data_IF_292599537318
#
_entry.id   IF_292599537318
#
_cell.length_a   1.000
_cell.length_b   1.000
_cell.length_c   1.000
_cell.angle_alpha   90.00
_cell.angle_beta   90.00
_cell.angle_gamma   90.00
#
_symmetry.space_group_name_H-M   'P 1'
#
loop_
_entity.id
_entity.type
_entity.pdbx_description
1 polymer ?
#
# COMPACT_ATOMS: atom_id res chain seq x y z
N UNK A 1 17.65 -1.26 -2.46
CA UNK A 1 17.27 -2.38 -2.43
C UNK A 1 18.44 -3.68 -3.37
N UNK A 2 19.30 -4.70 -2.57
CA UNK A 2 19.54 -5.60 -3.39
C UNK A 2 18.43 -6.46 -4.07
N UNK A 3 19.42 -8.19 -4.79
CA UNK A 3 18.59 -8.92 -4.93
C UNK A 3 17.96 -9.29 -3.85
N UNK A 4 16.65 -10.15 -4.13
CA UNK A 4 15.68 -11.10 -3.37
C UNK A 4 15.37 -12.80 -4.25
N UNK A 5 15.75 -13.22 -3.27
CA UNK A 5 15.66 -14.76 -3.81
C UNK A 5 14.57 -15.79 -2.90
N UNK A 6 13.75 -16.29 -2.79
CA UNK A 6 13.18 -16.97 -2.01
C UNK A 6 13.14 -17.98 -3.16
N UNK A 7 12.80 -19.54 -2.01
CA UNK A 7 13.24 -20.68 -3.21
C UNK A 7 12.54 -21.62 -1.85
N UNK A 8 11.52 -22.37 -2.68
CA UNK A 8 11.37 -23.57 -1.47
C UNK A 8 11.97 -24.74 -2.35
N UNK A 9 12.67 -25.67 -0.96
CA UNK A 9 13.57 -26.47 -1.20
C UNK A 9 12.99 -27.75 -0.45
N UNK A 10 12.09 -27.40 0.41
CA UNK A 10 11.18 -28.86 0.53
C UNK A 10 9.93 -28.79 0.28
N UNK A 11 9.19 -29.93 -0.39
CA UNK A 11 9.04 -31.16 -0.12
C UNK A 11 9.97 -30.96 -2.15
N UNK A 12 10.14 -30.42 -2.77
CA UNK A 12 10.38 -29.83 -4.05
C UNK A 12 11.19 -28.63 -3.98
N UNK A 13 12.50 -28.32 -5.15
CA UNK A 13 12.75 -27.29 -5.40
C UNK A 13 11.76 -26.19 -6.59
N UNK A 14 11.16 -24.86 -6.22
CA UNK A 14 10.46 -24.29 -6.90
C UNK A 14 11.04 -22.61 -6.22
N UNK A 15 11.29 -21.68 -7.53
CA UNK A 15 11.39 -20.53 -7.14
C UNK A 15 9.86 -19.97 -7.16
N UNK A 16 9.87 -18.96 -5.82
CA UNK A 16 8.78 -18.40 -5.46
C UNK A 16 8.53 -17.13 -5.93
N UNK A 17 7.36 -16.19 -5.94
CA UNK A 17 7.06 -15.15 -6.82
C UNK A 17 7.25 -14.40 -5.28
N UNK A 18 8.37 -13.66 -4.91
CA UNK A 18 8.46 -13.20 -3.79
C UNK A 18 8.94 -11.97 -3.84
N UNK A 19 8.57 -11.18 -2.95
CA UNK A 19 9.59 -9.02 -3.35
C UNK A 19 9.92 -8.87 -2.00
N UNK A 20 10.94 -8.34 -1.14
CA UNK A 20 11.25 -7.97 0.13
C UNK A 20 10.88 -6.48 0.30
N UNK A 21 9.77 -6.43 1.67
CA UNK A 21 9.40 -4.93 1.97
C UNK A 21 10.27 -4.29 1.80
N UNK A 22 9.91 -3.03 1.65
CA UNK A 22 10.70 -1.74 1.96
C UNK A 22 11.28 -1.76 3.56
N UNK A 23 12.42 -1.24 3.21
CA UNK A 23 13.08 -1.14 4.68
C UNK A 23 13.18 -2.77 4.90
N UNK A 24 12.56 -3.78 4.64
CA UNK A 24 13.50 -5.34 5.67
C UNK A 24 14.38 -5.25 5.50
N UNK A 25 15.28 -5.72 6.53
CA UNK A 25 16.73 -6.05 7.20
C UNK A 25 16.83 -6.94 5.50
N UNK A 26 18.53 -6.91 5.35
CA UNK A 26 18.98 -8.19 4.65
C UNK A 26 19.34 -9.51 5.63
N UNK A 27 19.23 -10.42 5.11
CA UNK A 27 19.51 -11.88 5.04
C UNK A 27 21.45 -11.56 5.12
N UNK A 28 22.22 -11.98 6.48
CA UNK A 28 23.97 -11.90 6.62
C UNK A 28 24.58 -13.13 5.62
N UNK A 29 23.71 -14.15 5.63
CA UNK A 29 23.98 -15.29 4.94
C UNK A 29 22.06 -16.07 4.88
N UNK A 30 22.22 -16.94 3.53
CA UNK A 30 20.95 -17.46 3.28
C UNK A 30 20.51 -18.54 3.98
N UNK A 31 19.00 -17.53 4.82
CA UNK A 31 18.18 -18.77 5.61
C UNK A 31 17.28 -19.70 5.31
N UNK A 32 17.48 -20.60 5.50
CA UNK A 32 16.76 -21.84 5.00
C UNK A 32 15.45 -21.76 6.61
N UNK A 33 14.44 -22.57 6.51
CA UNK A 33 13.87 -22.54 7.62
C UNK A 33 12.88 -23.17 7.50
N UNK A 34 11.68 -24.10 8.26
CA UNK A 34 10.23 -24.67 8.00
C UNK A 34 9.40 -23.57 7.53
N UNK A 35 8.71 -23.19 6.66
CA UNK A 35 7.09 -22.61 6.80
C UNK A 35 6.36 -23.01 8.01
N UNK A 36 5.69 -21.94 8.59
CA UNK A 36 4.57 -22.48 9.66
C UNK A 36 3.36 -21.34 9.37
N UNK A 37 2.21 -21.58 9.89
CA UNK A 37 1.31 -20.99 9.65
C UNK A 37 0.90 -20.53 10.67
N UNK A 38 0.52 -18.83 11.25
CA UNK A 38 -0.21 -18.54 12.40
C UNK A 38 -1.32 -18.95 12.23
N UNK A 39 -1.97 -19.92 14.09
CA UNK A 39 -2.93 -20.52 13.80
C UNK A 39 -3.65 -19.35 13.81
N UNK A 40 -5.24 -20.34 14.33
CA UNK A 40 -6.41 -19.04 14.82
C UNK A 40 -6.25 -19.56 15.96
N UNK A 41 -5.98 -18.59 16.90
CA UNK A 41 -5.80 -18.43 18.62
C UNK A 41 -6.78 -17.48 18.81
N UNK A 42 -7.65 -18.10 20.13
CA UNK A 42 -8.77 -17.45 21.01
C UNK A 42 -8.37 -16.20 21.87
N UNK A 43 -7.27 -15.83 22.40
CA UNK A 43 -6.67 -15.18 23.19
C UNK A 43 -5.36 -14.68 22.95
N UNK A 44 -5.08 -13.89 23.45
CA UNK A 44 -3.45 -13.22 23.89
C UNK A 44 -2.73 -14.26 24.99
N UNK A 45 -3.24 -15.06 25.75
CA UNK A 45 -2.57 -15.80 26.65
C UNK A 45 -2.36 -17.21 25.95
N UNK A 46 -3.13 -17.72 24.57
CA UNK A 46 -2.97 -18.56 23.87
C UNK A 46 -1.93 -18.44 22.81
N UNK A 47 -2.00 -17.08 22.64
CA UNK A 47 -0.72 -16.60 21.98
C UNK A 47 0.72 -16.91 22.54
N UNK A 48 0.54 -16.35 23.78
CA UNK A 48 1.70 -16.59 24.12
C UNK A 48 2.38 -17.79 24.65
N UNK A 49 1.56 -18.84 24.95
CA UNK A 49 2.07 -20.24 24.78
C UNK A 49 2.36 -21.30 23.49
N UNK A 50 2.03 -20.51 22.59
CA UNK A 50 1.78 -21.00 21.23
C UNK A 50 3.66 -20.27 20.44
N UNK A 51 3.85 -18.84 20.65
CA UNK A 51 4.35 -18.07 20.06
C UNK A 51 6.30 -18.91 20.23
N UNK A 52 6.51 -19.24 21.69
CA UNK A 52 7.83 -19.98 21.37
C UNK A 52 8.07 -20.78 20.19
N UNK A 53 7.03 -21.34 19.97
CA UNK A 53 7.06 -22.50 18.48
C UNK A 53 7.53 -21.88 17.16
N UNK A 54 7.59 -20.40 17.11
CA UNK A 54 8.39 -19.82 16.14
C UNK A 54 9.52 -19.82 15.49
N UNK A 55 10.09 -20.32 16.97
CA UNK A 55 11.63 -19.87 16.98
C UNK A 55 12.42 -20.68 15.81
N UNK A 56 13.15 -20.00 14.60
CA UNK A 56 13.73 -20.60 13.68
C UNK A 56 12.93 -20.88 12.62
N UNK A 57 11.80 -20.39 12.70
CA UNK A 57 11.04 -20.49 11.51
C UNK A 57 10.31 -19.39 10.81
N UNK A 58 9.81 -19.22 9.33
CA UNK A 58 9.27 -18.77 8.89
C UNK A 58 7.84 -18.73 8.88
N UNK A 59 6.95 -17.40 9.23
CA UNK A 59 6.00 -17.55 9.88
C UNK A 59 4.85 -16.57 8.20
N UNK A 60 3.87 -17.38 8.22
CA UNK A 60 2.89 -17.28 6.72
C UNK A 60 1.79 -16.10 8.08
N UNK A 61 2.28 -14.84 7.94
CA UNK A 61 1.35 -14.26 8.44
C UNK A 61 0.21 -13.44 7.50
N UNK A 62 -0.40 -13.65 6.63
CA UNK A 62 -1.15 -13.13 5.98
C UNK A 62 -2.86 -14.04 6.16
N UNK A 63 -3.80 -13.06 5.69
CA UNK A 63 -5.18 -14.01 5.73
C UNK A 63 -5.09 -15.11 4.28
N UNK A 64 -5.24 -16.26 4.41
CA UNK A 64 -5.47 -17.26 3.24
C UNK A 64 -6.41 -16.78 2.33
N UNK A 65 -6.31 -16.40 0.91
CA UNK A 65 -7.18 -16.37 0.13
C UNK A 65 -7.57 -18.03 -1.04
N UNK A 66 -8.42 -18.49 -0.46
CA UNK A 66 -9.25 -19.61 -1.20
C UNK A 66 -8.99 -19.55 -2.76
N UNK A 67 -9.24 -18.31 -2.88
CA UNK A 67 -9.90 -18.08 -4.52
C UNK A 67 -8.83 -16.88 -4.99
N UNK A 68 -7.58 -16.77 -5.95
CA UNK A 68 -6.69 -15.99 -6.55
C UNK A 68 -7.83 -15.07 -7.62
N UNK A 69 -8.69 -15.37 -7.63
CA UNK A 69 -9.48 -14.45 -8.82
C UNK A 69 -9.88 -12.81 -8.46
N UNK A 70 -10.05 -11.81 -8.87
CA UNK A 70 -10.13 -11.06 -8.93
C UNK A 70 -11.99 -10.87 -9.03
N UNK A 71 -12.62 -10.16 -8.08
CA UNK A 71 -14.18 -10.04 -7.92
C UNK A 71 -14.49 -9.59 -9.32
N UNK A 72 -14.12 -8.78 -10.13
CA UNK A 72 -14.35 -8.86 -11.66
C UNK A 72 -14.64 -10.27 -12.13
N UNK A 73 -13.12 -11.10 -12.41
CA UNK A 73 -13.59 -12.36 -13.22
C UNK A 73 -14.45 -13.48 -12.57
N UNK A 74 -14.73 -13.56 -11.17
CA UNK A 74 -15.42 -13.80 -10.26
C UNK A 74 -17.28 -14.14 -11.20
N UNK A 75 -17.08 -12.12 -11.27
CA UNK A 75 -18.83 -11.94 -11.45
C UNK A 75 -18.97 -12.22 -13.27
N UNK A 76 -18.21 -12.07 -13.86
CA UNK A 76 -17.69 -12.43 -15.11
C UNK A 76 -18.27 -14.01 -15.76
N UNK A 77 -17.75 -14.88 -14.79
CA UNK A 77 -17.90 -15.93 -15.06
C UNK A 77 -19.20 -17.10 -13.93
N UNK A 78 -19.35 -16.25 -12.72
CA UNK A 78 -20.02 -17.25 -11.97
C UNK A 78 -21.46 -16.70 -11.68
N UNK A 79 -22.48 -17.56 -11.61
CA UNK A 79 -23.80 -16.85 -11.68
C UNK A 79 -23.98 -15.74 -10.50
N UNK A 80 -25.40 -14.62 -10.24
CA UNK A 80 -24.96 -14.05 -9.77
C UNK A 80 -25.09 -14.56 -7.87
N UNK A 81 -25.73 -15.57 -7.66
CA UNK A 81 -25.84 -15.84 -6.39
C UNK A 81 -24.52 -16.83 -5.94
N UNK A 82 -23.98 -17.40 -6.67
CA UNK A 82 -22.57 -17.22 -6.60
C UNK A 82 -21.59 -16.33 -6.39
N UNK A 83 -21.72 -15.79 -7.36
CA UNK A 83 -20.94 -14.10 -7.23
C UNK A 83 -21.02 -13.79 -5.65
N UNK A 84 -22.18 -13.48 -5.07
CA UNK A 84 -22.58 -12.70 -3.83
C UNK A 84 -21.80 -13.69 -2.88
N UNK A 85 -22.24 -14.66 -3.04
CA UNK A 85 -22.03 -15.58 -2.07
C UNK A 85 -20.15 -15.68 -2.02
N UNK A 86 -19.57 -15.90 -2.86
CA UNK A 86 -18.05 -16.13 -2.54
C UNK A 86 -17.51 -14.42 -2.55
N UNK A 87 -18.41 -13.16 -2.62
CA UNK A 87 -18.03 -12.26 -2.30
C UNK A 87 -17.84 -11.89 -0.91
N UNK A 88 -19.36 -12.57 -0.32
CA UNK A 88 -19.31 -12.75 1.22
C UNK A 88 -18.42 -13.51 2.18
N UNK A 89 -18.46 -14.48 1.64
CA UNK A 89 -17.06 -15.32 2.41
C UNK A 89 -16.02 -15.04 2.76
N UNK A 90 -15.20 -13.92 1.51
CA UNK A 90 -14.32 -12.95 1.41
C UNK A 90 -14.44 -12.04 2.25
N UNK A 91 -15.14 -11.07 2.64
CA UNK A 91 -15.87 -10.36 3.52
C UNK A 91 -15.22 -11.06 4.76
N UNK A 92 -16.39 -12.09 5.17
CA UNK A 92 -16.18 -12.52 6.14
C UNK A 92 -14.76 -13.55 6.47
N UNK A 93 -14.13 -13.83 5.87
CA UNK A 93 -12.70 -14.23 6.18
C UNK A 93 -11.88 -13.05 6.47
N UNK A 94 -11.90 -11.92 5.72
CA UNK A 94 -10.89 -10.54 6.25
C UNK A 94 -11.57 -9.87 7.39
N UNK A 95 -12.79 -10.08 7.88
CA UNK A 95 -13.55 -9.31 9.22
C UNK A 95 -12.77 -10.50 10.54
N UNK A 96 -12.92 -11.88 10.02
CA UNK A 96 -12.22 -13.07 11.35
C UNK A 96 -10.97 -12.73 11.26
N UNK A 97 -10.02 -12.07 10.36
CA UNK A 97 -8.65 -12.29 10.12
C UNK A 97 -8.21 -11.09 11.01
N UNK A 98 -8.60 -9.82 10.90
CA UNK A 98 -8.85 -9.55 11.53
C UNK A 98 -9.03 -8.92 13.34
N UNK A 99 -10.24 -9.33 13.27
CA UNK A 99 -10.78 -9.87 14.68
C UNK A 99 -9.86 -10.70 15.62
N UNK A 100 -9.54 -12.00 15.20
CA UNK A 100 -8.58 -12.62 15.35
C UNK A 100 -7.11 -12.07 15.74
N UNK A 101 -6.46 -11.04 14.63
CA UNK A 101 -5.35 -10.25 15.17
C UNK A 101 -5.44 -9.48 16.24
N UNK A 102 -6.61 -8.80 16.41
CA UNK A 102 -7.17 -7.94 17.33
C UNK A 102 -7.17 -8.60 18.50
N UNK A 103 -7.56 -9.75 19.06
CA UNK A 103 -8.52 -10.89 19.88
C UNK A 103 -6.78 -11.23 20.80
N UNK A 104 -5.46 -11.74 19.55
CA UNK A 104 -4.43 -12.20 20.26
C UNK A 104 -3.98 -11.06 20.83
N UNK A 105 -4.14 -9.79 21.21
CA UNK A 105 -3.55 -8.24 21.48
C UNK A 105 -2.67 -7.64 20.44
N UNK A 106 -2.81 -7.77 19.68
CA UNK A 106 -1.87 -6.91 18.04
C UNK A 106 -2.53 -6.62 16.98
N UNK A 107 -2.26 -6.08 16.21
CA UNK A 107 -2.27 -5.42 14.50
C UNK A 107 -0.86 -5.78 13.97
N UNK A 108 -1.69 -5.59 12.36
CA UNK A 108 -0.76 -5.75 11.20
C UNK A 108 0.75 -5.15 12.00
N UNK A 109 0.66 -4.05 12.39
CA UNK A 109 1.90 -3.21 12.56
C UNK A 109 3.11 -3.91 13.94
N UNK A 110 2.40 -4.13 14.71
CA UNK A 110 2.88 -4.87 15.99
C UNK A 110 2.91 -6.09 16.13
N UNK A 111 2.58 -7.09 15.46
CA UNK A 111 2.42 -8.87 15.21
C UNK A 111 3.88 -8.89 15.08
N UNK A 112 4.18 -8.45 13.66
CA UNK A 112 5.74 -8.90 13.13
C UNK A 112 6.64 -8.50 14.17
N UNK A 113 7.05 -7.90 15.06
CA UNK A 113 7.62 -7.40 15.96
C UNK A 113 7.82 -8.48 17.18
N UNK A 114 6.19 -8.53 17.85
CA UNK A 114 6.44 -9.37 18.69
C UNK A 114 7.00 -11.36 17.86
N UNK A 115 6.60 -11.55 17.05
CA UNK A 115 7.34 -12.69 16.09
C UNK A 115 9.15 -12.57 16.04
N UNK A 116 9.24 -11.42 15.61
CA UNK A 116 10.56 -10.89 15.92
C UNK A 116 11.19 -11.22 17.06
N UNK A 117 10.84 -10.77 18.18
CA UNK A 117 11.23 -11.19 19.49
C UNK A 117 10.82 -12.60 19.63
N UNK A 118 10.32 -13.44 19.24
CA UNK A 118 10.05 -14.77 19.49
C UNK A 118 10.88 -15.37 18.68
N UNK A 119 12.06 -14.85 18.22
CA UNK A 119 12.94 -15.61 17.43
C UNK A 119 12.50 -16.76 16.22
N UNK A 120 11.47 -15.46 15.03
CA UNK A 120 11.17 -15.93 13.97
C UNK A 120 12.19 -15.85 13.24
N UNK A 121 12.87 -16.84 11.77
CA UNK A 121 13.36 -16.67 11.28
C UNK A 121 13.32 -15.59 10.17
N UNK A 122 12.28 -15.62 9.88
CA UNK A 122 11.16 -14.87 8.74
C UNK A 122 9.80 -14.31 8.96
N UNK A 123 9.48 -13.45 8.16
CA UNK A 123 7.21 -13.41 7.60
C UNK A 123 7.22 -13.19 6.29
N UNK A 124 6.72 -13.71 6.27
CA UNK A 124 6.04 -14.16 4.56
C UNK A 124 4.29 -13.67 5.09
N UNK A 125 4.18 -12.34 3.91
CA UNK A 125 3.06 -11.79 3.65
C UNK A 125 2.53 -12.25 2.53
N UNK A 126 1.09 -11.61 2.19
CA UNK A 126 0.17 -11.79 0.66
C UNK A 126 -0.44 -10.93 0.58
N UNK A 127 0.12 -9.44 0.10
CA UNK A 127 -1.13 -8.59 0.00
C UNK A 127 -1.60 -8.52 -1.41
N UNK A 128 -1.97 -9.14 -1.56
CA UNK A 128 -2.83 -9.87 -2.89
C UNK A 128 -3.55 -8.14 -3.01
N UNK A 129 -3.48 -8.11 -4.58
CA UNK A 129 -4.36 -6.67 -5.21
C UNK A 129 -5.53 -6.94 -5.66
N UNK A 130 -5.97 -8.37 -6.43
CA UNK A 130 -6.68 -8.81 -6.98
C UNK A 130 -6.11 -9.12 -8.42
N UNK A 131 -4.92 -9.20 -8.34
CA UNK A 131 -4.25 -9.69 -9.82
C UNK A 131 -2.95 -10.48 -9.77
N UNK A 132 -3.03 -11.67 -10.41
CA UNK A 132 -2.28 -12.39 -10.29
C UNK A 132 -0.59 -12.04 -10.52
N UNK A 133 0.12 -12.93 -9.56
CA UNK A 133 1.41 -12.20 -9.82
C UNK A 133 1.97 -10.81 -8.59
N UNK A 134 0.92 -9.83 -9.02
CA UNK A 134 1.26 -8.79 -8.33
C UNK A 134 1.46 -8.38 -6.96
N UNK A 135 2.17 -8.10 -6.26
CA UNK A 135 3.17 -8.25 -5.07
C UNK A 135 2.97 -6.52 -4.48
N UNK A 136 2.37 -6.12 -3.70
CA UNK A 136 1.93 -4.97 -3.25
C UNK A 136 3.61 -4.53 -1.93
N UNK A 137 4.04 -3.60 -2.40
CA UNK A 137 5.69 -3.98 -1.39
C UNK A 137 5.61 -2.27 -0.57
N UNK A 138 4.65 -2.49 0.97
CA UNK A 138 4.67 -1.59 2.24
C UNK A 138 5.72 -2.04 2.99
N UNK A 139 6.39 -1.06 3.82
CA UNK A 139 7.04 -1.19 4.59
C UNK A 139 7.23 -2.34 5.72
N UNK A 140 8.27 -3.01 6.11
CA UNK A 140 8.39 -3.70 6.67
C UNK A 140 8.31 -3.66 8.01
N UNK A 141 7.81 -4.31 9.02
CA UNK A 141 7.32 -4.30 10.19
C UNK A 141 8.27 -4.72 11.52
N UNK A 142 9.63 -5.41 11.01
CA UNK A 142 10.62 -6.12 11.56
C UNK A 142 12.07 -5.05 11.31
N UNK A 143 12.99 -5.50 12.62
CA UNK A 143 14.30 -4.76 12.21
C UNK A 143 15.82 -5.62 12.15
N UNK A 144 15.40 -6.95 12.26
CA UNK A 144 15.77 -8.03 12.43
C UNK A 144 16.22 -9.24 11.33
N UNK A 145 15.20 -9.84 11.35
CA UNK A 145 14.60 -10.66 10.34
C UNK A 145 13.66 -10.23 9.03
N UNK A 146 14.04 -10.96 7.87
CA UNK A 146 13.45 -10.41 6.52
C UNK A 146 12.11 -10.30 6.42
N UNK A 147 11.12 -9.59 6.05
CA UNK A 147 10.18 -9.60 5.82
C UNK A 147 9.45 -9.41 4.54
N UNK A 148 8.88 -10.07 4.24
CA UNK A 148 8.20 -10.00 2.22
C UNK A 148 7.00 -10.88 1.91
N UNK A 149 6.83 -10.19 0.71
CA UNK A 149 5.53 -10.40 0.36
C UNK A 149 5.60 -11.61 -0.91
N UNK A 150 4.89 -12.45 -0.81
CA UNK A 150 4.92 -13.88 -1.43
C UNK A 150 3.10 -13.86 -2.03
N UNK A 151 3.16 -13.77 -3.68
CA UNK A 151 2.21 -13.85 -4.70
C UNK A 151 0.96 -14.53 -3.87
N UNK A 152 -0.30 -14.47 -4.45
CA UNK A 152 -1.31 -15.30 -3.77
C UNK A 152 -1.08 -16.15 -3.91
N UNK A 153 -0.56 -16.88 -4.86
CA UNK A 153 -0.65 -18.96 -5.61
C UNK A 153 0.23 -19.37 -4.61
N UNK A 154 1.83 -18.81 -4.38
CA UNK A 154 2.71 -19.38 -4.32
C UNK A 154 2.49 -19.20 -2.45
N UNK A 155 2.16 -18.19 -2.27
CA UNK A 155 1.55 -18.05 -0.32
C UNK A 155 0.66 -18.84 -0.05
N UNK A 156 -0.83 -19.24 -0.80
CA UNK A 156 -1.62 -20.34 -1.00
C UNK A 156 -1.13 -21.48 -0.84
N UNK A 157 -0.01 -22.18 -1.74
CA UNK A 157 0.45 -23.33 -2.04
C UNK A 157 1.03 -23.35 -0.72
N UNK A 158 2.28 -22.69 0.02
CA UNK A 158 2.91 -22.85 1.15
C UNK A 158 1.92 -23.22 2.35
N UNK A 159 0.47 -22.35 2.71
CA UNK A 159 -0.20 -22.60 3.58
C UNK A 159 -0.81 -23.60 3.72
N UNK A 160 -1.39 -24.18 2.41
CA UNK A 160 -2.03 -25.67 2.61
C UNK A 160 -1.34 -26.44 2.88
N UNK A 161 0.40 -26.44 2.28
CA UNK A 161 1.29 -27.20 2.80
C UNK A 161 1.37 -27.16 4.62
N UNK A 162 1.58 -26.03 4.64
CA UNK A 162 1.98 -25.82 5.97
C UNK A 162 0.66 -25.98 7.09
N UNK A 163 -0.57 -26.32 6.87
CA UNK A 163 -1.92 -26.56 7.21
C UNK A 163 -2.19 -28.09 7.38
N UNK A 164 -1.48 -28.43 6.70
CA UNK A 164 -1.39 -29.77 6.10
C UNK A 164 -0.81 -30.76 6.95
N UNK A 165 0.67 -30.20 7.45
CA UNK A 165 1.35 -30.95 8.30
C UNK A 165 2.36 -31.13 7.36
N UNK A 166 2.73 -31.11 6.17
CA UNK A 166 3.69 -31.33 5.23
C UNK A 166 5.08 -30.34 5.39
N UNK A 167 5.30 -29.51 6.00
CA UNK A 167 6.36 -29.08 7.12
C UNK A 167 7.31 -28.35 5.83
N UNK A 168 6.41 -27.28 4.76
CA UNK A 168 7.05 -27.10 3.64
C UNK A 168 8.86 -26.33 4.08
N UNK A 169 9.72 -26.11 3.66
CA UNK A 169 10.93 -25.44 3.60
C UNK A 169 10.91 -24.12 2.49
N UNK A 170 11.15 -23.26 3.01
CA UNK A 170 11.72 -22.37 2.09
C UNK A 170 13.39 -21.72 2.49
N UNK A 171 13.83 -21.27 1.25
CA UNK A 171 15.26 -20.53 1.69
C UNK A 171 15.12 -18.86 1.33
N UNK A 172 15.88 -17.97 2.16
CA UNK A 172 15.91 -16.86 1.75
C UNK A 172 16.95 -16.05 1.11
N UNK A 173 17.40 -15.37 0.64
CA UNK A 173 18.71 -15.16 0.21
C UNK A 173 18.34 -13.31 -0.26
N UNK A 174 17.99 -12.53 0.91
CA UNK A 174 17.84 -11.32 0.80
C UNK A 174 18.52 -10.00 0.81
N UNK A 175 18.98 -9.28 0.14
CA UNK A 175 19.64 -8.09 0.28
C UNK A 175 19.27 -6.82 0.48
N UNK A 176 19.17 -5.98 1.08
CA UNK A 176 19.22 -4.33 1.11
C UNK A 176 19.95 -3.87 2.22
N UNK A 177 20.23 -2.80 2.16
CA UNK A 177 21.15 -1.70 2.64
C UNK A 177 20.23 -0.33 3.38
N UNK A 178 20.09 -0.07 4.35
CA UNK A 178 19.73 0.86 5.07
C UNK A 178 20.54 2.13 4.87
N UNK A 179 20.36 2.79 3.84
CA UNK A 179 20.66 4.45 3.77
C UNK A 179 20.32 5.71 4.88
N UNK A 180 21.49 6.51 4.82
CA UNK A 180 20.95 7.75 5.89
C UNK A 180 19.80 8.37 5.65
N UNK A 181 19.26 9.07 6.44
CA UNK A 181 18.09 10.15 5.37
C UNK A 181 18.53 10.65 4.68
N UNK A 182 17.50 11.16 3.97
CA UNK A 182 17.78 12.19 2.85
C UNK A 182 17.35 13.73 2.79
N UNK A 183 17.61 14.68 1.95
CA UNK A 183 16.33 15.44 1.46
C UNK A 183 15.58 14.94 0.51
N UNK A 184 14.01 15.71 0.69
CA UNK A 184 13.40 15.11 -0.79
C UNK A 184 13.15 16.69 -0.89
N UNK A 185 11.85 16.56 -2.25
CA UNK A 185 11.76 17.53 -2.61
C UNK A 185 10.79 17.58 -3.26
N UNK A 186 9.55 19.11 -3.18
CA UNK A 186 8.69 19.22 -3.82
C UNK A 186 8.64 20.23 -5.16
N UNK A 187 7.75 20.22 -6.01
CA UNK A 187 8.34 20.33 -7.45
C UNK A 187 6.58 21.46 -7.05
N UNK A 188 7.09 22.91 -7.48
CA UNK A 188 5.99 23.59 -6.90
C UNK A 188 5.92 24.76 -8.56
N UNK A 189 4.76 25.11 -8.99
CA UNK A 189 4.75 26.12 -9.53
C UNK A 189 3.26 27.10 -9.51
N UNK A 190 3.31 28.17 -10.07
CA UNK A 190 2.46 28.90 -9.51
C UNK A 190 1.69 29.75 -11.29
N UNK A 191 0.28 30.49 -11.40
CA UNK A 191 0.38 31.37 -11.81
C UNK A 191 -0.31 32.45 -10.77
N UNK A 192 -0.03 33.48 -10.87
CA UNK A 192 -0.17 34.47 -9.71
C UNK A 192 -1.72 35.44 -9.82
N UNK A 193 -1.93 35.41 -8.86
CA UNK A 193 -3.68 36.28 -9.12
C UNK A 193 -3.34 37.50 -8.93
N UNK A 194 -4.25 38.34 -9.99
CA UNK A 194 -4.68 39.75 -10.25
C UNK A 194 -4.80 40.16 -9.36
N UNK A 195 -6.32 40.15 -8.70
CA UNK A 195 -6.89 40.79 -7.81
C UNK A 195 -6.61 40.38 -6.36
N UNK A 196 -6.73 39.05 -5.89
CA UNK A 196 -6.20 38.91 -4.69
C UNK A 196 -5.52 37.46 -4.29
N UNK A 197 -4.41 38.22 -4.74
CA UNK A 197 -2.40 37.31 -4.97
C UNK A 197 -2.52 36.67 -3.69
N UNK A 198 -2.56 36.80 -2.73
CA UNK A 198 -2.50 36.57 -1.27
C UNK A 198 -3.76 34.99 -0.68
N UNK A 199 -4.76 35.41 -1.59
CA UNK A 199 -5.79 33.58 -2.06
C UNK A 199 -5.41 32.38 -2.98
N UNK A 200 -5.04 31.61 -2.57
CA UNK A 200 -4.80 30.55 -3.09
C UNK A 200 -5.93 29.32 -3.60
N UNK A 201 -5.58 28.69 -4.82
CA UNK A 201 -6.15 27.52 -5.14
C UNK A 201 -4.94 26.74 -5.28
N UNK A 202 -5.14 25.71 -4.46
CA UNK A 202 -3.85 24.38 -4.95
C UNK A 202 -4.06 22.83 -5.84
N UNK A 203 -3.51 23.03 -6.78
CA UNK A 203 -3.86 21.38 -7.49
C UNK A 203 -2.74 20.67 -6.87
N UNK A 204 -3.16 19.46 -6.90
CA UNK A 204 -1.96 18.49 -6.29
C UNK A 204 -2.11 16.94 -7.11
N UNK A 205 -0.79 16.44 -6.81
CA UNK A 205 -0.35 15.18 -6.95
C UNK A 205 0.74 14.85 -6.47
N UNK A 206 0.95 13.75 -6.09
CA UNK A 206 2.34 13.59 -6.09
C UNK A 206 3.20 12.95 -6.85
N UNK A 207 4.26 12.80 -7.07
CA UNK A 207 5.43 12.54 -7.72
C UNK A 207 6.25 11.48 -7.81
N UNK A 208 6.10 11.01 -6.39
CA UNK A 208 7.30 9.52 -6.26
C UNK A 208 6.33 8.60 -5.91
N UNK A 209 6.70 7.24 -6.17
CA UNK A 209 6.11 5.71 -6.57
C UNK A 209 7.11 5.11 -5.36
N UNK A 210 6.24 3.67 -5.19
CA UNK A 210 7.49 2.64 -4.61
C UNK A 210 8.31 2.30 -5.23
N UNK A 211 9.14 1.74 -4.36
CA UNK A 211 10.59 1.03 -5.28
C UNK A 211 10.09 0.19 -5.88
N UNK A 212 10.43 0.04 -6.79
CA UNK A 212 10.39 -1.19 -8.17
C UNK A 212 8.90 -0.77 -8.83
N UNK A 213 8.29 0.06 -8.50
CA UNK A 213 7.38 0.31 -9.36
C UNK A 213 7.71 1.35 -10.35
N UNK A 214 6.87 1.81 -11.41
CA UNK A 214 6.63 2.34 -12.43
C UNK A 214 6.68 3.92 -12.08
N UNK A 215 5.70 3.70 -11.38
CA UNK A 215 4.57 5.05 -11.08
C UNK A 215 3.60 5.66 -11.70
N UNK A 216 3.30 5.20 -13.27
CA UNK A 216 2.53 5.24 -14.21
C UNK A 216 1.29 5.71 -14.11
N UNK A 217 0.27 4.93 -13.31
CA UNK A 217 -1.07 5.20 -12.44
C UNK A 217 -0.99 6.09 -11.56
N UNK A 218 -0.28 5.40 -10.76
CA UNK A 218 -0.01 6.19 -9.36
C UNK A 218 1.67 6.39 -8.84
N UNK A 219 1.95 8.15 -9.02
CA UNK A 219 0.67 8.55 -9.51
C UNK A 219 1.13 9.57 -10.94
N UNK A 220 1.91 9.07 -11.92
CA UNK A 220 2.11 9.79 -13.22
C UNK A 220 0.90 10.56 -13.29
N UNK A 221 -0.49 9.66 -13.42
CA UNK A 221 -1.35 9.88 -14.13
C UNK A 221 -2.22 11.77 -13.59
N UNK A 222 -2.13 11.56 -12.18
CA UNK A 222 -2.59 12.92 -11.27
C UNK A 222 -1.19 13.84 -11.61
N UNK A 223 0.12 13.35 -11.85
CA UNK A 223 1.09 14.19 -12.05
C UNK A 223 1.20 15.48 -13.68
N UNK A 224 0.56 14.11 -14.55
CA UNK A 224 -0.34 14.86 -15.98
C UNK A 224 -1.35 15.75 -15.89
N UNK A 225 -2.49 14.71 -15.73
CA UNK A 225 -3.51 15.78 -15.00
C UNK A 225 -3.14 17.83 -14.63
N UNK A 226 -2.52 17.71 -13.20
CA UNK A 226 -2.08 18.84 -12.86
C UNK A 226 -1.50 19.61 -13.81
N UNK A 227 0.01 19.20 -14.13
CA UNK A 227 0.33 19.65 -15.32
C UNK A 227 -0.46 20.32 -16.54
N UNK A 228 -1.06 19.37 -17.30
CA UNK A 228 -1.89 20.13 -18.33
C UNK A 228 -3.26 20.47 -17.68
N UNK A 229 -3.51 20.43 -16.92
CA UNK A 229 -4.51 21.99 -16.12
C UNK A 229 -4.06 22.70 -15.88
N UNK A 230 -2.35 23.26 -15.05
CA UNK A 230 -2.01 24.52 -15.46
C UNK A 230 -1.54 24.86 -16.62
N UNK A 231 -1.27 23.68 -17.68
CA UNK A 231 -0.98 24.67 -18.89
C UNK A 231 -2.23 25.20 -19.92
N UNK A 232 -3.38 24.51 -19.52
CA UNK A 232 -4.50 24.93 -19.77
C UNK A 232 -4.87 26.41 -19.27
N UNK A 233 -4.78 26.73 -18.50
CA UNK A 233 -5.14 27.80 -16.77
C UNK A 233 -4.38 28.84 -17.43
N UNK A 234 -3.07 28.82 -17.74
CA UNK A 234 -1.52 29.59 -18.67
C UNK A 234 -2.64 30.25 -19.46
N UNK A 235 -3.20 29.28 -20.10
CA UNK A 235 -3.33 29.62 -21.73
C UNK A 235 -4.70 30.25 -21.85
N UNK A 236 -5.69 30.00 -21.24
CA UNK A 236 -7.04 30.62 -21.42
C UNK A 236 -7.13 31.26 -20.17
N UNK A 237 -6.58 31.51 -19.11
CA UNK A 237 -7.41 32.05 -18.09
C UNK A 237 -5.82 32.69 -17.33
N UNK A 238 -5.02 33.28 -18.40
CA UNK A 238 -3.71 34.06 -18.00
C UNK A 238 -3.88 34.90 -16.33
N UNK A 239 -4.76 35.62 -16.58
CA UNK A 239 -5.16 36.37 -15.03
C UNK A 239 -5.77 35.94 -14.56
N UNK A 240 -5.51 35.08 -13.26
CA UNK A 240 -6.76 34.45 -12.28
C UNK A 240 -7.15 35.18 -11.24
N UNK A 241 -7.74 35.38 -10.89
CA UNK A 241 -8.42 36.32 -9.52
C UNK A 241 -7.67 36.30 -8.41
N UNK A 242 -7.46 34.73 -7.89
CA UNK A 242 -6.23 34.17 -6.95
C UNK A 242 -5.30 33.68 -8.01
N UNK A 243 -4.32 33.23 -6.75
CA UNK A 243 -2.77 32.61 -7.61
C UNK A 243 -3.11 31.16 -7.41
N UNK A 244 -3.21 30.59 -8.46
CA UNK A 244 -3.45 28.71 -8.62
C UNK A 244 -1.91 28.57 -8.58
N UNK A 245 -1.54 27.59 -7.61
CA UNK A 245 -0.09 26.86 -7.49
C UNK A 245 -0.60 25.21 -7.65
N UNK A 246 0.50 24.73 -8.70
CA UNK A 246 0.30 23.26 -8.37
C UNK A 246 1.38 23.21 -7.44
N UNK A 247 1.50 21.76 -6.76
CA UNK A 247 2.32 21.27 -5.99
C UNK A 247 2.01 19.53 -6.20
N UNK A 248 3.68 19.22 -6.59
CA UNK A 248 3.99 17.72 -6.96
C UNK A 248 4.73 17.35 -5.74
N UNK A 249 4.24 16.54 -4.82
CA UNK A 249 4.65 16.04 -3.99
C UNK A 249 5.80 15.09 -3.99
N UNK A 250 6.82 14.98 -3.47
CA UNK A 250 7.76 13.74 -2.83
C UNK A 250 7.63 12.95 -1.40
N UNK A 251 7.69 11.79 -1.84
CA UNK A 251 7.99 11.30 -0.32
C UNK A 251 6.33 11.21 -0.30
N UNK A 252 5.34 10.79 -0.66
CA UNK A 252 3.78 10.99 -0.35
C UNK A 252 3.87 9.21 0.21
N UNK A 253 4.51 8.59 -0.57
CA UNK A 253 4.49 6.66 -0.21
C UNK A 253 4.75 6.38 0.81
N UNK A 254 5.89 7.21 1.53
CA UNK A 254 6.42 7.05 2.73
C UNK A 254 5.79 7.86 3.90
N UNK A 255 4.19 8.56 3.64
CA UNK A 255 3.81 8.59 4.65
C UNK A 255 3.62 10.57 4.75
N UNK A 256 3.71 10.87 2.82
CA UNK A 256 3.09 12.56 2.97
C UNK A 256 4.08 12.97 3.74
N UNK A 257 5.10 13.09 3.49
CA UNK A 257 6.55 14.20 3.62
C UNK A 257 6.40 14.92 3.16
N UNK A 258 6.15 14.99 1.35
CA UNK A 258 6.35 16.27 1.05
C UNK A 258 5.06 17.17 1.34
N UNK A 259 4.16 17.16 1.30
CA UNK A 259 2.70 17.65 1.58
C UNK A 259 2.85 18.14 2.87
N UNK A 260 3.28 17.55 3.87
CA UNK A 260 3.56 18.33 5.23
C UNK A 260 4.29 18.82 5.50
N UNK A 261 6.14 19.04 4.61
CA UNK A 261 6.91 19.68 4.78
C UNK A 261 6.18 20.97 4.31
N UNK A 262 6.02 20.84 2.85
CA UNK A 262 5.16 22.27 1.86
C UNK A 262 4.18 23.48 3.00
N UNK A 263 3.30 22.48 3.86
CA UNK A 263 2.61 22.98 5.00
C UNK A 263 2.95 23.64 6.15
N UNK A 264 4.14 22.90 6.63
CA UNK A 264 4.87 23.26 7.47
C UNK A 264 5.79 24.76 6.97
N UNK A 265 6.51 24.97 5.77
CA UNK A 265 7.77 25.51 5.23
C UNK A 265 6.50 26.80 4.98
N UNK A 266 5.36 26.98 4.44
CA UNK A 266 4.19 28.07 3.73
C UNK A 266 3.56 28.34 4.16
N UNK A 267 3.45 28.66 5.65
CA UNK A 267 1.96 28.72 7.05
C UNK A 267 1.37 30.08 6.42
N UNK A 268 1.85 31.39 5.09
CA UNK A 268 0.88 31.98 4.57
C UNK A 268 0.21 31.31 3.69
N UNK A 269 1.02 30.55 2.62
CA UNK A 269 0.19 29.81 1.24
C UNK A 269 -1.22 28.91 1.96
N UNK A 270 -0.97 28.31 3.31
CA UNK A 270 -1.94 27.30 3.65
C UNK A 270 -3.00 28.35 4.05
N UNK A 271 -2.33 29.61 5.66
CA UNK A 271 -3.56 30.37 5.88
C UNK A 271 -4.44 30.92 4.44
N UNK A 272 -3.96 31.30 3.26
CA UNK A 272 -4.62 31.81 2.31
C UNK A 272 -5.28 30.81 1.34
N UNK A 273 -5.03 29.53 1.35
CA UNK A 273 -5.90 28.72 0.87
C UNK A 273 -7.25 28.92 0.91
N UNK A 274 -7.67 28.37 -0.46
CA UNK A 274 -9.54 28.41 -0.53
C UNK A 274 -9.86 27.34 -0.54
N UNK A 275 -9.33 26.68 -1.62
CA UNK A 275 -9.54 25.19 -2.08
C UNK A 275 -8.26 24.51 -2.40
N UNK A 276 -8.16 22.96 -2.04
CA UNK A 276 -7.25 22.21 -2.86
C UNK A 276 -7.77 20.87 -3.68
N UNK A 277 -7.50 20.83 -4.83
CA UNK A 277 -7.79 20.12 -5.39
C UNK A 277 -6.47 18.58 -5.27
N UNK A 278 -6.80 17.39 -5.28
CA UNK A 278 -5.85 16.26 -5.36
C UNK A 278 -6.46 15.63 -6.37
N UNK A 279 -5.24 14.65 -7.15
CA UNK A 279 -5.61 13.52 -7.93
C UNK A 279 -4.17 12.69 -7.68
N UNK A 280 -5.20 11.37 -6.81
CA UNK A 280 -4.64 10.47 -6.68
C UNK A 280 -5.45 9.02 -6.52
N UNK A 281 -5.64 8.82 -7.74
CA UNK A 281 -6.90 7.76 -8.10
C UNK A 281 -6.86 6.67 -9.35
N UNK A 282 -5.45 7.06 -9.77
CA UNK A 282 -5.53 6.38 -10.96
C UNK A 282 -6.06 6.80 -12.64
N UNK A 283 -5.76 5.92 -13.10
CA UNK A 283 -6.06 6.42 -14.56
C UNK A 283 -7.82 6.01 -14.67
N UNK A 284 -8.01 6.21 -16.48
CA UNK A 284 -9.47 5.92 -16.73
C UNK A 284 -10.25 7.50 -16.43
N UNK A 285 -11.50 7.17 -16.56
CA UNK A 285 -12.95 8.44 -16.13
C UNK A 285 -12.97 8.37 -14.50
N UNK A 286 -12.19 9.37 -14.50
CA UNK A 286 -13.06 9.74 -12.80
C UNK A 286 -14.46 9.61 -12.08
N UNK A 287 -14.97 8.51 -11.27
CA UNK A 287 -15.92 7.78 -10.87
C UNK A 287 -16.43 8.64 -9.92
N UNK A 288 -15.34 9.47 -8.69
CA UNK A 288 -15.78 10.00 -7.57
C UNK A 288 -15.03 10.90 -7.39
N UNK A 289 -15.54 11.92 -6.71
CA UNK A 289 -14.60 13.08 -5.59
C UNK A 289 -15.26 12.84 -4.18
N UNK A 290 -13.99 13.10 -3.78
CA UNK A 290 -13.99 12.96 -2.44
C UNK A 290 -14.07 14.01 -1.93
N UNK A 291 -14.69 15.08 -0.62
CA UNK A 291 -14.89 16.10 -0.06
C UNK A 291 -14.19 16.12 0.67
N UNK A 292 -13.24 15.09 1.29
CA UNK A 292 -12.25 14.97 3.12
C UNK A 292 -13.22 15.45 4.01
N UNK A 293 -14.13 15.44 4.35
CA UNK A 293 -14.84 15.19 5.07
C UNK A 293 -15.83 16.65 4.87
N UNK A 294 -15.35 17.13 4.65
CA UNK A 294 -16.06 18.59 4.44
C UNK A 294 -17.41 18.89 3.76
N UNK A 295 -18.56 18.59 4.45
CA UNK A 295 -19.87 18.17 4.34
C UNK A 295 -20.22 19.19 3.36
N UNK A 296 -20.04 20.56 3.50
CA UNK A 296 -20.48 21.97 3.16
C UNK A 296 -20.49 21.65 1.73
N UNK A 297 -18.53 21.05 1.11
CA UNK A 297 -18.08 20.88 0.18
C UNK A 297 -19.10 20.66 -1.06
N UNK A 298 -19.89 19.59 -0.82
CA UNK A 298 -20.84 19.01 -1.83
C UNK A 298 -21.87 19.98 -2.68
N UNK A 299 -22.42 20.75 -1.89
CA UNK A 299 -23.22 22.16 -2.31
C UNK A 299 -22.05 22.51 -3.72
N UNK A 300 -20.75 22.53 -3.67
CA UNK A 300 -19.91 23.70 -4.18
C UNK A 300 -19.49 22.68 -5.34
N UNK A 301 -19.23 21.79 -5.48
CA UNK A 301 -19.09 20.64 -6.34
C UNK A 301 -20.21 19.96 -7.03
N UNK A 302 -21.34 19.87 -6.84
CA UNK A 302 -22.08 19.58 -7.29
C UNK A 302 -22.68 20.71 -7.99
N UNK A 303 -22.62 21.96 -7.69
CA UNK A 303 -22.58 23.43 -8.91
C UNK A 303 -21.22 22.56 -9.73
N UNK A 304 -20.34 23.22 -9.27
CA UNK A 304 -19.66 22.61 -10.26
C UNK A 304 -19.07 21.90 -11.71
N UNK A 305 -19.76 20.88 -10.92
CA UNK A 305 -19.99 19.27 -11.85
C UNK A 305 -21.22 19.60 -12.66
N UNK A 306 -22.29 20.49 -12.52
CA UNK A 306 -23.61 20.73 -13.20
C UNK A 306 -23.04 21.71 -14.36
N UNK A 307 -21.96 22.62 -14.18
CA UNK A 307 -21.65 23.60 -15.13
C UNK A 307 -20.82 22.85 -16.17
N UNK A 308 -20.03 21.42 -15.76
CA UNK A 308 -19.49 20.97 -16.80
C UNK A 308 -20.39 20.40 -18.34
N UNK A 309 -20.14 20.52 -19.25
CA UNK A 309 -20.75 20.29 -20.62
C UNK A 309 -20.52 18.26 -20.39
N UNK A 310 -21.85 18.00 -20.75
CA UNK A 310 -22.07 16.41 -20.81
C UNK A 310 -21.33 15.73 -22.42
#
# INVERSE_FOLDING_TARGET
RGTTHVDMVYPRVKSLSATQLAWSPSTKKAVEAEVIVLPKLSSKAAFDQWVPSVKGKIVLMAQYQKIGRSDEQIKEFATPELYEKLKAEKEQASKDFRDYVKNIGYDNNTLPEALEKAGAAGIAISNWTGIMGANRIFGAKTSKIPMFDIDVEDYGMLYRMAEKGSKPRIKIDAQSKILPDTKIFNTVGMIKGSEKPNEYVILSAHLDSWDGAQGATDNGTGVLTMLETMRILKKYYPNPKRTIVVGLWGSEEQGLNGSRGFVADNPEIIKGTQAVFNQDNGTVRVGNIAGQGFVKSYDYIGKWLNAVPK
#
